data_IF_950966886733
#
_entry.id   IF_950966886733
#
_cell.length_a   1.000
_cell.length_b   1.000
_cell.length_c   1.000
_cell.angle_alpha   90.00
_cell.angle_beta   90.00
_cell.angle_gamma   90.00
#
_symmetry.space_group_name_H-M   'P 1'
#
loop_
_entity.id
_entity.type
_entity.pdbx_description
1 polymer ?
#
# COMPACT_ATOMS: atom_id res chain seq x y z
N UNK A 1 48.82 6.54 30.58
CA UNK A 1 48.21 5.95 31.20
C UNK A 1 47.73 4.32 30.84
N UNK A 2 48.17 3.04 31.79
CA UNK A 2 48.04 2.28 30.43
C UNK A 2 46.67 1.56 30.44
N UNK A 3 46.24 0.87 29.17
CA UNK A 3 45.44 0.41 28.48
C UNK A 3 44.13 -0.15 29.84
N UNK A 4 44.46 -0.56 30.62
CA UNK A 4 43.79 -1.55 31.42
C UNK A 4 42.84 -0.76 32.47
N UNK A 5 43.30 1.05 33.05
CA UNK A 5 43.33 2.00 33.68
C UNK A 5 42.06 2.62 32.91
N UNK A 6 42.14 2.86 31.47
CA UNK A 6 41.14 3.70 30.60
C UNK A 6 40.15 2.83 30.50
N UNK A 7 40.05 1.45 30.40
CA UNK A 7 38.62 0.42 30.42
C UNK A 7 38.12 0.30 31.89
N UNK A 8 38.71 0.38 32.73
CA UNK A 8 38.05 0.74 34.33
C UNK A 8 37.63 2.03 34.60
N UNK A 9 38.13 3.10 34.08
CA UNK A 9 37.44 4.70 34.10
C UNK A 9 36.25 4.34 33.37
N UNK A 10 36.35 3.98 31.75
CA UNK A 10 35.09 3.71 31.37
C UNK A 10 34.26 3.10 31.52
N UNK A 11 33.92 1.74 32.20
CA UNK A 11 33.24 1.09 33.01
C UNK A 11 32.17 2.01 33.89
N UNK A 12 33.54 2.53 35.03
CA UNK A 12 32.62 3.37 35.97
C UNK A 12 31.73 4.49 35.63
N UNK A 13 32.33 4.73 34.68
CA UNK A 13 31.37 6.19 33.66
C UNK A 13 30.29 5.54 33.18
N UNK A 14 30.46 4.55 32.49
CA UNK A 14 29.03 3.87 31.99
C UNK A 14 27.81 3.55 33.22
N UNK A 15 28.57 2.96 34.45
CA UNK A 15 27.38 2.66 35.42
C UNK A 15 26.59 3.62 36.07
N UNK A 16 27.59 5.15 35.63
CA UNK A 16 27.24 6.32 37.07
C UNK A 16 26.06 6.76 35.46
N UNK A 17 26.20 6.74 34.09
CA UNK A 17 25.62 7.15 33.44
C UNK A 17 24.19 6.49 33.39
N UNK A 18 23.91 5.05 33.42
CA UNK A 18 22.72 4.17 33.30
C UNK A 18 21.71 4.44 34.95
N UNK A 19 22.79 4.98 36.13
CA UNK A 19 21.85 5.08 37.52
C UNK A 19 21.31 6.60 37.41
N UNK A 20 21.28 7.44 36.77
CA UNK A 20 20.42 9.06 36.47
C UNK A 20 19.32 9.05 36.25
N UNK A 21 18.93 7.76 34.95
CA UNK A 21 17.31 7.99 34.03
C UNK A 21 16.68 6.93 35.29
N UNK A 22 16.24 7.87 36.02
CA UNK A 22 14.90 7.84 36.99
C UNK A 22 13.58 8.69 36.17
N UNK A 23 12.83 7.20 35.31
CA UNK A 23 11.83 8.59 34.31
C UNK A 23 10.77 8.96 35.57
N UNK A 24 10.78 10.60 35.30
CA UNK A 24 9.35 10.86 35.80
C UNK A 24 7.89 10.68 35.26
N UNK A 25 7.24 9.84 35.92
CA UNK A 25 6.25 9.49 35.37
C UNK A 25 5.38 10.45 35.65
N UNK A 26 4.65 11.21 34.39
CA UNK A 26 3.42 12.15 34.12
C UNK A 26 2.30 11.32 34.91
N UNK A 27 1.60 12.49 35.81
CA UNK A 27 0.28 12.24 36.71
C UNK A 27 -0.81 12.32 35.95
N UNK A 28 -1.63 11.07 35.25
CA UNK A 28 -3.14 11.55 35.31
C UNK A 28 -3.75 12.47 35.31
N UNK A 29 -4.38 13.35 34.99
CA UNK A 29 -5.69 13.85 35.14
C UNK A 29 -6.87 13.39 34.55
N UNK A 30 -7.68 13.66 35.59
CA UNK A 30 -9.34 13.06 35.29
C UNK A 30 -9.87 13.62 34.19
N UNK A 31 -10.15 13.39 33.00
CA UNK A 31 -10.95 14.33 32.03
C UNK A 31 -12.55 14.18 32.59
N UNK A 32 -13.24 14.89 33.09
CA UNK A 32 -14.36 14.96 33.23
C UNK A 32 -15.23 15.06 32.27
N UNK A 33 -15.96 14.21 31.49
CA UNK A 33 -17.38 14.42 30.69
C UNK A 33 -18.41 15.45 31.06
N UNK A 34 -18.30 16.31 30.46
CA UNK A 34 -19.44 17.28 29.86
C UNK A 34 -20.17 17.12 29.05
N UNK A 35 -21.38 16.69 29.73
CA UNK A 35 -22.76 16.23 28.63
C UNK A 35 -23.62 17.45 29.15
N UNK A 36 -23.57 18.18 27.92
CA UNK A 36 -24.30 19.30 27.28
C UNK A 36 -25.60 18.90 26.74
N UNK A 37 -26.30 18.79 27.37
CA UNK A 37 -27.80 18.64 27.43
C UNK A 37 -28.65 19.94 26.43
N UNK A 38 -29.06 19.05 25.25
CA UNK A 38 -29.33 20.15 24.16
C UNK A 38 -31.17 19.27 24.16
N UNK A 39 -32.70 20.22 24.97
CA UNK A 39 -33.77 19.84 24.47
C UNK A 39 -34.11 21.20 24.65
N UNK A 40 -34.97 22.18 24.27
CA UNK A 40 -36.03 21.72 23.46
C UNK A 40 -37.33 23.15 24.10
N UNK A 41 -37.24 24.09 23.64
CA UNK A 41 -38.01 25.23 23.68
C UNK A 41 -38.79 24.76 22.89
N UNK A 42 -40.87 24.71 23.77
CA UNK A 42 -41.23 24.51 22.79
C UNK A 42 -42.31 26.05 22.43
N UNK A 43 -42.87 26.18 21.55
CA UNK A 43 -44.10 26.94 21.31
C UNK A 43 -45.01 26.56 20.88
N UNK A 44 -46.23 27.13 20.29
CA UNK A 44 -47.77 26.24 19.58
C UNK A 44 -47.75 26.97 18.27
N UNK A 45 -48.82 25.85 17.53
CA UNK A 45 -49.42 26.70 16.62
C UNK A 45 -50.90 25.55 16.49
N UNK A 46 -52.14 26.52 16.22
CA UNK A 46 -53.25 26.17 16.35
C UNK A 46 -53.94 25.12 15.89
N UNK A 47 -55.24 24.17 16.43
CA UNK A 47 -56.38 23.51 15.95
C UNK A 47 -56.80 23.17 14.68
N UNK A 48 -57.68 22.02 14.87
CA UNK A 48 -58.50 21.15 14.32
C UNK A 48 -59.14 20.26 14.59
N UNK A 49 -60.13 19.88 15.31
CA UNK A 49 -61.48 19.58 14.59
C UNK A 49 -61.50 17.97 15.34
N UNK A 50 -61.58 16.82 16.13
CA UNK A 50 -63.33 16.43 16.27
C UNK A 50 -63.14 15.26 15.46
N UNK A 51 -63.55 13.99 15.06
CA UNK A 51 -64.62 13.18 16.51
C UNK A 51 -64.53 12.00 16.66
N UNK A 52 -64.10 10.77 17.62
CA UNK A 52 -65.32 9.83 17.66
C UNK A 52 -64.51 8.87 18.13
N UNK A 53 -64.92 8.44 19.64
CA UNK A 53 -64.29 7.40 20.54
C UNK A 53 -65.04 5.94 19.50
N UNK A 54 -64.47 4.40 19.78
CA UNK A 54 -64.82 3.48 20.07
C UNK A 54 -64.14 2.59 20.55
N UNK A 55 -64.25 1.71 21.75
CA UNK A 55 -63.81 1.04 22.97
C UNK A 55 -64.18 -0.53 22.25
N UNK A 56 -63.17 -1.42 22.17
CA UNK A 56 -63.08 -2.79 22.37
C UNK A 56 -62.16 -3.15 22.76
N UNK A 57 -61.72 -4.05 23.88
CA UNK A 57 -60.76 -4.95 24.37
C UNK A 57 -61.22 -6.32 23.92
N UNK A 58 -60.03 -7.44 24.06
CA UNK A 58 -59.22 -8.13 23.29
C UNK A 58 -59.30 -9.80 22.96
N UNK A 59 -58.93 -10.30 22.13
CA UNK A 59 -58.88 -11.27 22.02
C UNK A 59 -57.31 -12.29 21.64
N UNK A 60 -57.18 -13.11 22.50
CA UNK A 60 -55.90 -13.78 22.65
C UNK A 60 -55.81 -14.89 21.26
N UNK A 61 -54.82 -14.56 20.45
CA UNK A 61 -54.63 -16.24 20.07
C UNK A 61 -52.92 -16.51 19.49
N UNK A 62 -53.02 -17.67 19.67
CA UNK A 62 -51.59 -18.12 20.02
C UNK A 62 -51.01 -18.22 18.86
N UNK A 63 -49.69 -18.54 18.98
CA UNK A 63 -48.04 -18.76 18.15
C UNK A 63 -48.60 -19.76 16.99
N UNK A 64 -48.45 -19.45 16.06
CA UNK A 64 -47.94 -20.19 14.52
C UNK A 64 -46.78 -20.67 14.57
N UNK A 65 -46.23 -22.38 14.86
CA UNK A 65 -45.26 -22.62 14.17
C UNK A 65 -44.57 -22.46 12.76
N UNK A 66 -43.51 -21.78 12.44
CA UNK A 66 -42.87 -21.49 11.08
C UNK A 66 -41.75 -22.76 10.53
N UNK A 67 -42.22 -23.02 9.75
CA UNK A 67 -41.25 -24.27 9.64
C UNK A 67 -40.17 -23.63 8.34
N UNK A 68 -39.24 -24.15 8.87
CA UNK A 68 -37.91 -23.91 7.95
C UNK A 68 -37.61 -24.68 6.32
N UNK A 69 -37.74 -24.06 5.67
CA UNK A 69 -37.33 -24.92 4.26
C UNK A 69 -36.37 -24.47 3.50
N UNK A 70 -35.17 -25.50 3.57
CA UNK A 70 -33.69 -25.72 2.75
C UNK A 70 -33.69 -24.83 1.81
N UNK A 71 -32.88 -24.27 1.43
CA UNK A 71 -32.55 -23.80 -0.02
C UNK A 71 -31.76 -24.70 -0.51
N UNK A 72 -32.33 -25.35 -1.88
CA UNK A 72 -31.80 -26.25 -2.44
C UNK A 72 -30.47 -25.79 -3.50
N UNK A 73 -29.24 -26.17 -3.00
CA UNK A 73 -28.36 -25.59 -3.98
C UNK A 73 -28.21 -25.89 -5.70
N UNK A 74 -28.63 -25.23 -6.75
CA UNK A 74 -28.40 -25.43 -8.31
C UNK A 74 -27.20 -25.25 -8.52
N UNK A 75 -26.56 -26.37 -8.87
CA UNK A 75 -25.17 -26.14 -9.58
C UNK A 75 -24.84 -26.40 -11.19
N UNK A 76 -25.12 -25.32 -11.95
CA UNK A 76 -25.31 -25.10 -13.26
C UNK A 76 -24.22 -25.53 -13.91
N UNK A 77 -23.75 -25.87 -14.78
CA UNK A 77 -22.37 -26.46 -15.40
C UNK A 77 -22.60 -25.39 -16.46
N UNK A 78 -20.91 -24.64 -16.09
CA UNK A 78 -20.85 -23.83 -17.59
C UNK A 78 -19.88 -24.54 -18.80
N UNK A 79 -20.63 -24.33 -19.62
CA UNK A 79 -20.11 -25.29 -20.80
C UNK A 79 -19.02 -23.80 -21.77
N UNK A 80 -17.88 -24.18 -22.30
CA UNK A 80 -16.76 -23.28 -23.02
C UNK A 80 -17.63 -22.91 -24.24
N UNK A 81 -17.44 -21.81 -24.58
CA UNK A 81 -17.94 -21.44 -26.09
C UNK A 81 -16.49 -20.89 -26.92
N UNK A 82 -16.35 -21.91 -28.27
CA UNK A 82 -15.58 -22.05 -29.12
C UNK A 82 -15.74 -20.39 -29.87
N UNK A 83 -14.28 -19.52 -29.27
CA UNK A 83 -14.17 -18.77 -30.61
C UNK A 83 -13.37 -18.66 -31.59
N UNK A 84 -14.11 -18.09 -32.54
CA UNK A 84 -13.50 -17.93 -33.84
C UNK A 84 -12.77 -17.08 -34.18
N UNK A 85 -11.65 -17.23 -34.58
CA UNK A 85 -10.46 -16.24 -34.47
C UNK A 85 -10.76 -15.57 -36.60
N UNK A 86 -11.38 -13.81 -36.26
CA UNK A 86 -11.33 -13.28 -37.37
C UNK A 86 -9.97 -12.33 -37.36
N UNK A 87 -9.15 -13.01 -38.58
CA UNK A 87 -8.04 -12.03 -39.51
C UNK A 87 -8.42 -10.66 -39.87
N UNK A 88 -7.75 -9.89 -38.86
CA UNK A 88 -8.10 -8.38 -39.78
C UNK A 88 -6.69 -8.55 -40.61
N UNK A 89 -7.23 -8.00 -41.69
CA UNK A 89 -6.24 -7.72 -43.16
C UNK A 89 -5.56 -5.85 -42.84
N UNK A 90 -4.54 -5.58 -42.55
CA UNK A 90 -3.92 -4.22 -42.52
C UNK A 90 -3.33 -3.93 -44.14
N UNK A 91 -4.05 -3.21 -44.91
CA UNK A 91 -3.21 -2.64 -45.85
C UNK A 91 -2.24 -1.17 -45.27
N UNK A 92 -0.97 -1.97 -45.73
CA UNK A 92 0.02 -0.51 -45.38
C UNK A 92 0.37 -0.12 -46.73
N UNK A 93 -0.14 1.18 -47.35
CA UNK A 93 0.57 1.44 -48.74
C UNK A 93 2.10 2.21 -48.43
N UNK A 94 2.92 1.44 -49.14
CA UNK A 94 4.41 1.85 -48.84
C UNK A 94 4.54 3.28 -49.73
N UNK A 95 5.45 3.86 -48.96
CA UNK A 95 6.18 4.90 -49.62
C UNK A 95 7.67 4.92 -49.32
N UNK A 96 8.54 5.19 -50.48
CA UNK A 96 9.49 4.41 -50.94
C UNK A 96 10.57 5.78 -50.37
N UNK A 97 11.72 5.54 -50.10
CA UNK A 97 12.49 6.05 -50.90
C UNK A 97 14.17 5.38 -51.20
N UNK A 98 14.46 5.21 -52.54
CA UNK A 98 15.96 5.33 -52.75
C UNK A 98 16.60 5.08 -52.29
N UNK A 99 17.63 4.05 -52.71
CA UNK A 99 18.80 3.16 -52.45
C UNK A 99 19.88 4.23 -52.41
N UNK A 100 21.01 3.45 -51.78
CA UNK A 100 22.30 3.69 -52.47
C UNK A 100 23.81 3.75 -51.01
N UNK A 101 23.78 2.44 -50.87
CA UNK A 101 25.31 1.77 -50.47
C UNK A 101 25.84 0.31 -50.59
N UNK A 102 27.09 -0.22 -51.19
CA UNK A 102 27.26 -0.44 -51.54
C UNK A 102 27.67 -2.16 -50.49
N UNK A 103 27.84 -2.72 -51.13
CA UNK A 103 28.29 -4.62 -51.35
C UNK A 103 29.18 -4.84 -49.67
N UNK A 104 28.69 -5.53 -48.39
CA UNK A 104 29.86 -6.28 -48.07
C UNK A 104 28.89 -7.38 -47.50
N UNK A 105 29.88 -8.96 -48.55
CA UNK A 105 30.51 -10.19 -47.96
C UNK A 105 29.67 -10.78 -47.06
N UNK A 106 28.74 -12.35 -47.34
CA UNK A 106 28.24 -12.94 -46.11
C UNK A 106 29.40 -13.90 -46.20
N UNK A 107 29.65 -14.15 -44.59
CA UNK A 107 29.99 -15.83 -44.00
C UNK A 107 29.37 -15.94 -42.53
N UNK A 108 29.16 -17.50 -43.24
CA UNK A 108 28.21 -18.51 -42.17
C UNK A 108 29.37 -18.60 -40.93
N UNK A 109 28.19 -18.87 -39.60
CA UNK A 109 28.85 -19.19 -38.57
C UNK A 109 27.53 -20.29 -37.74
N UNK A 110 27.78 -21.87 -38.27
CA UNK A 110 27.88 -22.68 -37.13
C UNK A 110 27.29 -22.50 -35.99
N UNK A 111 26.32 -23.25 -35.80
CA UNK A 111 25.49 -23.79 -34.89
C UNK A 111 26.26 -24.67 -33.43
N UNK A 112 26.54 -24.60 -32.48
CA UNK A 112 27.30 -24.81 -31.37
C UNK A 112 26.35 -25.09 -30.22
N UNK A 113 25.66 -26.55 -29.92
CA UNK A 113 24.39 -27.34 -29.34
C UNK A 113 25.42 -27.66 -28.05
N UNK A 114 25.26 -26.77 -27.10
CA UNK A 114 25.62 -27.35 -25.61
C UNK A 114 24.19 -27.60 -24.84
N UNK A 115 25.14 -29.22 -24.55
CA UNK A 115 24.52 -30.30 -23.76
C UNK A 115 24.29 -29.64 -22.39
N UNK A 116 23.24 -29.69 -21.43
CA UNK A 116 22.79 -29.71 -20.15
C UNK A 116 23.36 -30.54 -19.33
N UNK A 117 23.91 -30.75 -18.10
CA UNK A 117 23.29 -31.64 -17.16
C UNK A 117 22.32 -31.78 -16.37
N UNK A 118 21.88 -32.90 -16.06
CA UNK A 118 20.65 -33.07 -15.31
C UNK A 118 20.98 -33.11 -13.87
N UNK A 119 20.85 -32.00 -13.00
CA UNK A 119 21.21 -32.19 -11.28
C UNK A 119 19.98 -31.84 -10.55
N UNK A 120 19.34 -33.05 -10.16
CA UNK A 120 18.54 -33.43 -8.77
C UNK A 120 18.22 -31.79 -8.32
N UNK A 121 16.89 -32.89 -7.66
CA UNK A 121 15.67 -32.07 -6.95
C UNK A 121 15.63 -32.07 -5.52
N UNK A 122 16.47 -31.01 -4.87
CA UNK A 122 16.62 -31.69 -3.45
C UNK A 122 15.27 -30.43 -2.77
N UNK A 123 14.74 -31.59 -1.88
CA UNK A 123 13.32 -30.68 -0.88
C UNK A 123 14.16 -30.54 0.36
N UNK A 124 13.73 -29.04 0.66
CA UNK A 124 14.32 -28.91 1.92
C UNK A 124 13.61 -27.48 2.80
N UNK A 125 12.79 -28.02 3.91
CA UNK A 125 12.08 -27.72 4.87
C UNK A 125 11.87 -26.01 4.83
N UNK A 126 10.79 -25.05 5.81
CA UNK A 126 10.79 -24.00 5.50
C UNK A 126 11.62 -23.00 6.59
N UNK A 127 12.34 -22.09 6.14
CA UNK A 127 13.85 -21.18 6.96
C UNK A 127 12.73 -20.16 7.23
N UNK A 128 12.90 -19.56 7.97
CA UNK A 128 13.00 -18.28 8.03
C UNK A 128 12.93 -17.35 7.47
N UNK A 129 12.14 -16.22 7.09
CA UNK A 129 12.07 -15.69 5.29
C UNK A 129 13.41 -14.43 5.80
N UNK A 130 14.38 -14.19 4.56
CA UNK A 130 15.43 -13.67 4.72
C UNK A 130 15.39 -11.98 4.59
N UNK A 131 16.42 -11.77 5.44
CA UNK A 131 16.34 -10.46 5.90
C UNK A 131 16.16 -9.42 4.18
N UNK A 132 15.49 -8.78 4.42
CA UNK A 132 15.36 -7.95 2.94
C UNK A 132 16.73 -7.60 2.39
N UNK A 133 16.91 -8.01 1.34
CA UNK A 133 18.26 -7.79 0.44
C UNK A 133 18.26 -6.47 0.25
N UNK A 134 19.37 -5.84 0.56
CA UNK A 134 19.77 -4.10 0.22
C UNK A 134 19.25 -3.70 -1.33
N UNK A 135 18.10 -2.94 -1.09
CA UNK A 135 18.05 -2.41 -2.50
C UNK A 135 18.67 -1.51 -3.12
N UNK A 136 18.91 -1.50 -4.21
CA UNK A 136 19.94 -0.52 -4.99
C UNK A 136 19.31 1.21 -4.59
N UNK A 137 20.75 1.74 -4.71
CA UNK A 137 20.27 2.79 -4.45
C UNK A 137 18.69 3.80 -4.46
N UNK A 138 18.64 3.94 -3.60
CA UNK A 138 16.90 4.75 -4.17
C UNK A 138 15.69 3.51 -4.38
N UNK A 139 15.91 2.23 -3.88
CA UNK A 139 15.13 1.50 -3.64
C UNK A 139 14.66 1.08 -2.22
N UNK A 140 14.86 1.33 -1.23
CA UNK A 140 14.68 1.71 0.18
C UNK A 140 13.87 2.68 0.39
N UNK A 141 12.72 2.52 1.08
CA UNK A 141 12.01 3.36 1.54
C UNK A 141 12.13 3.04 3.36
N UNK A 142 11.34 4.25 4.32
CA UNK A 142 11.53 3.93 5.71
C UNK A 142 9.90 4.65 5.73
N UNK A 143 9.00 4.70 6.82
CA UNK A 143 8.26 4.96 7.29
C UNK A 143 8.05 5.04 9.16
N UNK A 144 8.22 6.26 9.72
CA UNK A 144 8.70 6.65 10.90
C UNK A 144 7.43 6.48 11.40
N UNK A 145 6.84 8.21 11.08
CA UNK A 145 5.24 8.74 11.63
C UNK A 145 5.01 9.37 10.30
N UNK A 146 3.42 10.04 10.22
CA UNK A 146 2.74 10.90 9.15
C UNK A 146 4.11 11.94 8.44
N UNK A 147 4.77 12.70 9.24
CA UNK A 147 5.86 13.71 8.53
C UNK A 147 6.94 13.05 8.34
N UNK A 148 7.50 12.02 8.65
CA UNK A 148 9.01 11.19 8.28
C UNK A 148 8.25 9.94 7.79
N UNK A 149 8.34 9.70 6.01
CA UNK A 149 8.31 8.14 5.32
C UNK A 149 8.36 8.54 4.30
N UNK A 150 8.66 7.77 3.53
CA UNK A 150 8.48 7.88 1.91
C UNK A 150 8.15 7.08 0.87
N UNK A 151 7.59 7.21 -0.16
CA UNK A 151 6.64 6.78 -1.14
C UNK A 151 7.64 6.07 -2.40
N UNK A 152 7.27 4.71 -3.31
CA UNK A 152 7.66 5.46 -4.41
C UNK A 152 6.91 6.03 -5.28
N UNK A 153 7.50 6.26 -6.21
CA UNK A 153 7.16 7.24 -7.63
C UNK A 153 8.25 7.02 -8.99
N UNK A 154 7.59 7.27 -9.63
CA UNK A 154 8.35 7.39 -10.98
C UNK A 154 10.00 7.71 -10.97
N UNK A 155 10.82 7.16 -11.43
CA UNK A 155 11.70 7.66 -11.27
C UNK A 155 12.09 9.17 -11.75
N UNK A 156 11.53 9.72 -13.52
CA UNK A 156 11.43 10.70 -14.09
C UNK A 156 10.08 11.38 -13.64
N UNK A 157 10.15 12.69 -13.54
CA UNK A 157 9.05 13.65 -13.62
C UNK A 157 7.98 13.14 -14.45
N UNK A 158 6.99 13.50 -13.96
CA UNK A 158 5.09 13.04 -14.72
C UNK A 158 5.07 11.66 -15.86
N UNK A 159 5.98 10.88 -15.59
CA UNK A 159 5.62 9.29 -15.50
C UNK A 159 4.96 8.87 -14.83
N UNK A 160 4.07 7.63 -15.81
CA UNK A 160 2.68 7.18 -15.93
C UNK A 160 3.08 5.93 -14.15
N UNK A 161 2.77 6.07 -13.54
CA UNK A 161 2.73 5.14 -12.53
C UNK A 161 2.46 3.59 -12.61
N UNK A 162 1.33 3.12 -13.19
CA UNK A 162 1.20 1.63 -13.98
C UNK A 162 2.73 1.70 -14.75
N UNK A 163 3.03 2.50 -15.87
CA UNK A 163 4.25 2.07 -16.97
C UNK A 163 5.62 2.45 -15.99
N UNK A 164 5.66 2.30 -15.25
CA UNK A 164 6.82 2.46 -14.45
C UNK A 164 7.06 1.54 -12.77
N UNK A 165 6.18 0.59 -12.97
CA UNK A 165 6.16 -0.33 -11.72
C UNK A 165 7.65 -0.65 -11.46
N UNK A 166 8.14 -1.04 -12.64
CA UNK A 166 9.39 -1.91 -12.76
C UNK A 166 10.45 -1.12 -11.95
N UNK A 167 11.00 -0.06 -12.46
CA UNK A 167 11.53 0.95 -12.16
C UNK A 167 11.61 2.23 -11.25
N UNK A 168 10.62 1.80 -10.38
CA UNK A 168 10.32 3.55 -9.14
C UNK A 168 11.65 3.10 -8.25
N UNK A 169 11.22 4.58 -7.57
CA UNK A 169 12.67 4.97 -6.92
C UNK A 169 11.41 5.82 -5.16
N UNK A 170 12.31 5.63 -4.55
CA UNK A 170 12.14 6.05 -3.11
C UNK A 170 12.07 7.88 -3.26
N UNK A 171 10.95 8.11 -2.90
CA UNK A 171 11.06 9.65 -2.46
C UNK A 171 10.60 9.79 -0.93
N UNK A 172 11.41 10.62 -0.20
CA UNK A 172 10.83 10.60 1.53
C UNK A 172 10.59 12.25 1.53
N UNK A 173 9.94 12.21 2.49
CA UNK A 173 9.83 13.74 2.96
C UNK A 173 10.52 14.19 3.23
N UNK A 174 11.61 14.18 4.11
CA UNK A 174 12.65 14.70 4.19
C UNK A 174 14.24 14.25 3.43
N UNK A 175 15.16 14.79 3.13
CA UNK A 175 16.50 14.44 3.10
C UNK A 175 16.83 14.05 3.56
N UNK A 176 17.86 12.47 3.06
CA UNK A 176 18.87 11.59 4.04
C UNK A 176 17.97 11.52 4.95
N UNK A 177 16.64 10.78 4.75
CA UNK A 177 15.93 9.88 6.09
C UNK A 177 16.88 8.53 6.17
N UNK A 178 17.01 8.19 7.64
CA UNK A 178 17.65 6.88 7.74
C UNK A 178 16.72 5.94 7.41
N UNK A 179 17.86 4.71 6.92
CA UNK A 179 16.96 3.98 6.27
C UNK A 179 16.77 3.85 4.90
N UNK A 180 16.41 4.85 4.51
CA UNK A 180 16.86 4.88 3.14
C UNK A 180 17.18 5.72 2.09
N UNK A 181 18.36 5.34 2.21
CA UNK A 181 19.92 5.29 1.11
C UNK A 181 19.69 5.81 -0.11
N UNK A 182 19.89 6.69 -0.86
CA UNK A 182 19.65 7.22 -1.85
C UNK A 182 18.31 7.31 -2.45
N UNK A 183 17.69 7.68 -1.59
CA UNK A 183 16.10 7.86 -1.47
C UNK A 183 16.02 9.45 -2.12
N UNK A 184 14.91 10.10 -2.73
CA UNK A 184 15.10 11.07 -3.33
C UNK A 184 14.67 12.22 -2.67
N UNK A 185 14.18 13.58 -2.42
CA UNK A 185 13.42 14.35 -1.73
C UNK A 185 11.92 14.28 -2.17
N UNK A 186 10.55 14.04 -1.70
CA UNK A 186 9.38 14.57 -2.09
C UNK A 186 9.48 16.16 -2.48
N UNK A 187 8.90 16.32 -3.93
CA UNK A 187 8.94 17.61 -3.95
C UNK A 187 8.02 18.64 -3.13
N UNK A 188 8.31 19.58 -2.31
CA UNK A 188 7.27 20.38 -1.44
C UNK A 188 5.70 20.41 -2.00
N UNK A 189 5.03 20.28 -1.14
CA UNK A 189 3.87 20.44 -1.35
C UNK A 189 3.42 18.96 -2.18
N UNK A 190 3.64 18.21 -2.48
CA UNK A 190 3.93 17.00 -2.87
C UNK A 190 2.34 15.93 -2.01
N UNK A 191 2.68 16.08 -0.77
CA UNK A 191 2.06 15.70 0.34
C UNK A 191 1.65 16.62 0.51
N UNK A 192 -0.20 16.10 0.64
CA UNK A 192 -1.68 16.94 0.83
C UNK A 192 -2.00 17.09 2.30
N UNK A 193 -2.08 15.74 2.65
CA UNK A 193 -2.69 14.92 3.48
C UNK A 193 -1.65 14.11 3.84
N UNK A 194 -1.55 13.19 5.45
CA UNK A 194 -0.56 12.10 5.77
C UNK A 194 -1.47 11.58 6.83
N UNK A 195 -1.97 10.32 7.05
CA UNK A 195 -2.40 9.33 8.59
C UNK A 195 -2.00 8.12 8.57
N UNK A 196 -1.07 8.68 9.49
CA UNK A 196 -0.57 7.42 10.19
C UNK A 196 -1.16 6.50 11.23
N UNK A 197 -0.93 4.84 10.69
CA UNK A 197 -1.84 4.34 11.18
C UNK A 197 -0.72 2.68 11.51
N UNK A 198 -0.17 2.76 13.12
CA UNK A 198 0.22 1.82 13.82
C UNK A 198 -0.56 0.09 13.69
N UNK A 199 -0.39 -0.96 13.62
CA UNK A 199 -1.12 -2.16 14.45
C UNK A 199 0.01 -3.19 15.08
N UNK A 200 0.25 -2.88 16.27
CA UNK A 200 1.67 -3.59 17.13
C UNK A 200 1.23 -5.29 16.96
N UNK A 201 0.17 -5.71 16.92
CA UNK A 201 -0.67 -6.71 17.38
C UNK A 201 -0.28 -7.62 15.61
N UNK A 202 -0.33 -6.65 14.51
CA UNK A 202 -0.28 -7.76 13.41
C UNK A 202 1.03 -7.09 13.01
N UNK A 203 2.28 -6.03 13.52
CA UNK A 203 3.34 -6.10 12.98
C UNK A 203 3.08 -5.24 11.81
N UNK A 204 2.25 -4.07 11.60
CA UNK A 204 2.54 -3.32 9.91
C UNK A 204 2.34 -1.62 10.59
N UNK A 205 2.60 -0.88 9.59
CA UNK A 205 2.75 0.45 9.42
C UNK A 205 1.96 0.84 8.20
N UNK A 206 1.11 2.02 8.31
CA UNK A 206 0.12 2.26 7.15
C UNK A 206 0.64 3.66 7.44
N UNK A 207 0.45 4.81 6.01
CA UNK A 207 0.13 6.03 5.91
C UNK A 207 -1.38 6.16 4.46
N UNK A 208 -2.07 6.55 4.55
CA UNK A 208 -3.31 6.98 3.84
C UNK A 208 -3.50 8.14 3.67
N UNK A 209 -3.70 9.16 2.53
CA UNK A 209 -3.70 10.69 2.69
C UNK A 209 -4.17 10.89 0.90
N UNK A 210 -3.82 11.92 0.56
CA UNK A 210 -3.99 12.91 -0.46
C UNK A 210 -2.73 13.29 -0.84
N UNK A 211 -2.34 13.74 -2.50
CA UNK A 211 -1.26 14.00 -3.28
C UNK A 211 -1.76 15.24 -3.47
N UNK A 212 -0.90 16.20 -4.23
CA UNK A 212 -1.00 17.26 -5.19
C UNK A 212 -0.17 17.04 -6.44
N UNK A 213 -1.01 16.39 -7.40
CA UNK A 213 -0.55 15.23 -8.90
C UNK A 213 0.64 16.31 -9.47
N UNK A 214 0.06 17.24 -9.63
CA UNK A 214 0.87 18.80 -10.29
C UNK A 214 2.50 18.83 -9.68
N UNK A 215 2.87 19.07 -8.36
CA UNK A 215 4.33 18.90 -7.82
C UNK A 215 4.96 17.96 -8.22
N UNK A 216 4.36 16.91 -9.01
CA UNK A 216 5.18 15.64 -9.78
C UNK A 216 5.15 15.69 -11.07
N UNK A 217 4.34 16.74 -11.65
CA UNK A 217 3.60 16.65 -12.96
C UNK A 217 3.11 14.99 -13.34
N UNK A 218 2.46 14.65 -12.28
CA UNK A 218 1.76 13.07 -12.50
C UNK A 218 0.36 13.40 -13.75
N UNK A 219 0.07 12.86 -14.45
CA UNK A 219 -1.50 13.00 -15.71
C UNK A 219 -2.69 12.81 -14.50
N UNK A 220 -3.44 13.98 -15.12
CA UNK A 220 -5.00 13.72 -14.41
C UNK A 220 -6.05 12.53 -14.91
N UNK A 221 -5.02 11.85 -15.76
CA UNK A 221 -5.83 10.56 -16.34
C UNK A 221 -4.80 9.56 -16.07
N UNK A 222 -4.11 9.30 -15.61
CA UNK A 222 -3.20 8.35 -14.81
C UNK A 222 -3.98 7.89 -13.78
N UNK A 223 -4.72 6.50 -13.82
CA UNK A 223 -5.34 5.85 -12.81
C UNK A 223 -4.65 4.87 -11.69
N UNK A 224 -3.74 4.84 -12.17
CA UNK A 224 -2.54 4.73 -10.61
C UNK A 224 -1.69 3.51 -11.33
N UNK A 225 -1.35 2.62 -10.45
CA UNK A 225 -0.70 1.31 -10.12
C UNK A 225 0.11 0.83 -8.79
N UNK A 226 0.72 0.11 -8.56
CA UNK A 226 0.81 -0.88 -7.32
C UNK A 226 2.42 -1.08 -7.21
N UNK A 227 3.12 -0.45 -6.44
CA UNK A 227 4.40 -0.89 -5.71
C UNK A 227 4.34 -1.64 -5.02
N UNK A 228 5.62 -2.86 -4.97
CA UNK A 228 5.35 -4.02 -3.96
C UNK A 228 6.62 -4.37 -3.98
N UNK A 229 6.80 -5.58 -3.15
CA UNK A 229 8.29 -6.33 -3.59
C UNK A 229 8.72 -7.35 -4.79
N UNK A 230 7.92 -6.95 -5.50
CA UNK A 230 7.99 -7.65 -6.95
C UNK A 230 8.81 -6.27 -7.72
N UNK A 231 8.20 -5.25 -7.83
CA UNK A 231 8.09 -4.25 -8.96
C UNK A 231 8.21 -2.57 -8.04
N UNK A 232 9.07 -2.02 -7.72
CA UNK A 232 10.45 -2.55 -8.46
C UNK A 232 11.51 -3.31 -8.04
N UNK A 233 11.69 -3.96 -8.71
CA UNK A 233 13.23 -5.27 -7.99
C UNK A 233 13.63 -4.28 -7.52
N UNK A 234 13.78 -5.15 -6.25
CA UNK A 234 15.08 -4.45 -4.85
C UNK A 234 13.94 -3.68 -4.36
N UNK A 235 12.99 -3.14 -4.54
CA UNK A 235 12.08 -2.14 -3.42
C UNK A 235 11.89 -2.80 -2.40
N UNK A 236 12.54 -2.05 -1.00
CA UNK A 236 11.58 -2.27 0.06
C UNK A 236 11.87 -1.58 1.03
N UNK A 237 11.27 -1.72 2.45
CA UNK A 237 10.79 -0.97 3.18
C UNK A 237 11.39 -1.07 4.61
N UNK A 238 12.64 -0.40 5.02
CA UNK A 238 13.55 -0.83 6.57
C UNK A 238 12.67 -1.04 7.76
N UNK A 239 13.06 -2.55 8.15
CA UNK A 239 12.47 -3.13 9.35
C UNK A 239 11.14 -3.94 8.97
N UNK A 240 10.76 -4.04 7.61
CA UNK A 240 9.42 -4.73 6.97
C UNK A 240 10.01 -6.05 5.95
N UNK A 241 9.19 -7.01 6.13
CA UNK A 241 9.58 -8.37 5.36
C UNK A 241 8.83 -7.75 3.90
N UNK A 242 7.59 -7.15 3.95
CA UNK A 242 6.69 -6.92 2.61
C UNK A 242 5.88 -5.47 2.97
N UNK A 243 5.75 -4.60 1.49
CA UNK A 243 4.99 -4.11 1.33
C UNK A 243 4.17 -3.24 0.38
N UNK A 244 2.82 -2.87 0.25
CA UNK A 244 2.49 -2.55 -0.79
C UNK A 244 2.12 -1.22 -0.66
N UNK A 245 2.35 -0.61 -1.91
CA UNK A 245 2.27 1.27 -2.13
C UNK A 245 0.98 1.06 -3.15
N UNK A 246 -0.23 1.64 -2.91
CA UNK A 246 -0.96 2.72 -4.39
C UNK A 246 -0.78 3.78 -4.69
N UNK A 247 -0.74 4.39 -5.62
CA UNK A 247 -0.69 5.98 -6.28
C UNK A 247 -1.71 5.78 -7.14
N UNK A 248 -2.87 6.93 -7.00
CA UNK A 248 -3.68 7.50 -7.86
C UNK A 248 -3.75 8.34 -8.39
N UNK A 249 -3.20 8.88 -9.08
CA UNK A 249 -2.81 10.20 -9.58
C UNK A 249 -4.25 10.64 -10.36
N UNK A 250 -5.14 10.36 -10.99
CA UNK A 250 -6.37 10.81 -11.17
C UNK A 250 -7.68 11.16 -9.95
N UNK A 251 -7.45 11.05 -8.66
CA UNK A 251 -8.18 10.58 -7.37
C UNK A 251 -7.03 11.40 -6.82
N UNK A 252 -6.11 11.97 -6.78
CA UNK A 252 -4.89 12.24 -6.26
C UNK A 252 -4.94 11.99 -4.77
N UNK A 253 -4.96 10.67 -4.70
CA UNK A 253 -4.62 9.42 -3.17
C UNK A 253 -3.77 8.72 -3.63
N UNK A 254 -3.09 8.56 -2.43
CA UNK A 254 -2.14 7.34 -2.43
C UNK A 254 -2.09 6.73 -0.89
N UNK A 255 -1.42 5.38 -0.63
CA UNK A 255 -1.77 4.82 0.53
C UNK A 255 -0.46 3.83 0.13
N UNK A 256 0.55 3.47 1.52
CA UNK A 256 1.45 2.74 1.43
C UNK A 256 1.23 2.09 3.08
N UNK A 257 1.48 0.40 2.96
CA UNK A 257 1.75 -0.15 4.15
C UNK A 257 3.15 -1.16 4.55
N UNK A 258 3.62 -1.02 5.63
CA UNK A 258 4.61 -2.15 5.44
C UNK A 258 4.40 -3.09 6.37
N UNK A 259 5.22 -4.12 6.36
CA UNK A 259 4.67 -5.65 6.78
C UNK A 259 5.57 -6.22 7.62
N UNK A 260 5.65 -6.76 8.51
CA UNK A 260 6.68 -7.71 9.03
C UNK A 260 6.01 -9.39 8.72
N UNK A 261 5.07 -9.42 8.48
CA UNK A 261 3.82 -10.19 7.69
C UNK A 261 3.35 -9.79 6.18
N UNK A 262 3.74 -11.14 5.03
CA UNK A 262 3.46 -10.70 3.53
C UNK A 262 1.91 -10.83 3.73
N UNK A 263 1.25 -11.51 4.72
CA UNK A 263 0.16 -11.78 4.61
C UNK A 263 -0.80 -10.79 4.83
N UNK A 264 -0.34 -9.60 5.82
CA UNK A 264 -0.72 -7.89 5.94
C UNK A 264 -0.52 -7.25 4.90
N UNK A 265 -0.12 -7.15 3.84
CA UNK A 265 0.14 -6.73 2.52
C UNK A 265 -0.15 -7.22 1.37
N UNK A 266 -1.63 -6.59 1.44
CA UNK A 266 -2.26 -6.95 -0.21
C UNK A 266 -1.87 -6.97 -1.67
N UNK A 267 -0.76 -8.01 -2.08
CA UNK A 267 0.26 -6.93 -3.24
C UNK A 267 -0.33 -8.11 -4.78
N UNK A 268 -1.72 -8.03 -4.50
CA UNK A 268 -2.44 -8.92 -5.75
C UNK A 268 -3.44 -7.98 -6.16
N UNK A 269 -3.68 -6.74 -5.89
CA UNK A 269 -4.62 -5.83 -6.28
C UNK A 269 -4.42 -4.82 -7.14
N UNK A 270 -3.58 -4.42 -7.77
CA UNK A 270 -3.59 -3.43 -8.11
C UNK A 270 -4.40 -2.66 -8.78
N UNK A 271 -5.31 -2.94 -9.40
CA UNK A 271 -6.36 -2.49 -9.88
C UNK A 271 -7.52 -1.91 -9.35
N UNK A 272 -7.70 -2.05 -7.69
CA UNK A 272 -8.75 -2.07 -7.03
C UNK A 272 -8.87 -0.48 -6.15
N UNK A 273 -7.86 -0.01 -6.10
CA UNK A 273 -7.76 1.40 -5.41
C UNK A 273 -7.00 1.28 -3.84
N UNK A 274 -6.73 2.36 -3.63
CA UNK A 274 -6.06 2.70 -2.24
C UNK A 274 -7.49 2.32 -0.87
N UNK A 275 -8.45 2.89 -1.16
CA UNK A 275 -9.87 2.75 -0.60
C UNK A 275 -9.89 1.60 -0.40
N UNK A 276 -10.17 0.83 -1.10
CA UNK A 276 -10.11 -0.84 -1.14
C UNK A 276 -9.42 -1.58 -0.67
N UNK A 277 -8.06 -1.39 -1.08
CA UNK A 277 -7.19 -2.52 -0.75
C UNK A 277 -6.46 -2.10 0.75
N UNK A 278 -6.71 -1.01 1.19
CA UNK A 278 -5.56 -0.38 2.85
C UNK A 278 -6.95 0.32 3.59
N UNK A 279 -8.14 0.60 2.95
CA UNK A 279 -8.90 1.47 3.83
C UNK A 279 -8.26 2.47 4.12
N UNK A 280 -8.52 2.99 5.48
CA UNK A 280 -8.01 4.15 6.31
C UNK A 280 -8.73 5.60 5.72
N UNK A 281 -8.00 7.15 6.18
CA UNK A 281 -8.52 7.98 6.12
C UNK A 281 -7.68 9.10 5.04
N UNK A 282 -8.50 9.60 4.11
CA UNK A 282 -8.27 10.20 2.76
C UNK A 282 -8.39 11.51 2.75
N UNK A 283 -9.28 11.71 3.99
CA UNK A 283 -9.26 13.61 4.35
C UNK A 283 -8.09 14.45 4.06
#
# INVERSE_FOLDING_TARGET
>A
MKQSQLKMILAAMIVVLIATMTVAAPAETPYTASIAKQHSTTKPHHHITSTRHTTTTPHHVKPKKTTTKAHKSITKAYKPKKTTTKTHKSTSKAHKPKATTKAHKSTTATAATTTMPPTTSVTSKPTTSPKPRPGKYGQTGTIVDQNDFCIFLPPTVGGDIAANEDRAVAFCTKANMPGAPGAKILPKGFIKSAHFTRNTAAGWVQITGRINRSKYNLSPKDGGGQYDMRAPVGASFTGYNAFVQLTEPDSEIYCIRACMTKADCPVNKSTHGCVRVLGGDYS
#
